data_IF_840163624348
#
_entry.id   IF_840163624348
#
_cell.length_a   1.000
_cell.length_b   1.000
_cell.length_c   1.000
_cell.angle_alpha   90.00
_cell.angle_beta   90.00
_cell.angle_gamma   90.00
#
_symmetry.space_group_name_H-M   'P 1'
#
loop_
_entity.id
_entity.type
_entity.pdbx_description
1 polymer ?
#
# COMPACT_ATOMS: atom_id res chain seq x y z
N UNK A 1 18.33 3.27 22.59
CA UNK A 1 17.20 2.87 23.49
C UNK A 1 16.60 1.89 22.73
N UNK A 2 16.27 0.86 23.72
CA UNK A 2 15.58 -0.68 23.19
C UNK A 2 14.57 -0.09 21.80
N UNK A 3 14.47 -0.80 20.37
CA UNK A 3 13.41 -0.08 19.80
C UNK A 3 12.27 -0.29 20.28
N UNK A 4 11.30 -1.50 21.18
CA UNK A 4 10.34 -1.16 21.62
C UNK A 4 9.93 0.01 22.30
N UNK A 5 10.75 0.88 22.67
CA UNK A 5 9.99 2.09 22.69
C UNK A 5 10.02 3.49 22.18
N UNK A 6 10.41 3.51 20.72
CA UNK A 6 10.11 4.48 19.61
C UNK A 6 8.91 4.02 19.31
N UNK A 7 8.15 3.32 19.19
CA UNK A 7 6.93 3.30 18.75
C UNK A 7 5.84 2.10 19.44
N UNK A 8 5.45 3.16 20.76
CA UNK A 8 4.69 2.51 21.62
C UNK A 8 3.23 2.80 21.65
N UNK A 9 2.53 1.72 20.69
CA UNK A 9 1.37 1.90 20.52
C UNK A 9 0.27 2.09 22.07
N UNK A 10 -0.15 3.22 22.30
CA UNK A 10 -0.68 3.67 23.10
C UNK A 10 -2.02 3.72 22.72
N UNK A 11 -2.90 2.64 22.11
CA UNK A 11 -4.32 2.53 21.88
C UNK A 11 -5.11 2.63 22.92
N UNK A 12 -5.94 3.76 23.41
CA UNK A 12 -6.63 3.71 24.71
C UNK A 12 -7.91 2.63 25.03
N UNK A 13 -8.04 1.41 24.51
CA UNK A 13 -8.97 0.29 24.80
C UNK A 13 -9.30 -0.14 26.33
N UNK A 14 -10.50 -0.25 26.48
CA UNK A 14 -11.24 -0.63 27.80
C UNK A 14 -9.74 -2.14 28.55
N UNK A 15 -9.85 -2.53 30.02
CA UNK A 15 -8.87 -3.72 30.39
C UNK A 15 -9.66 -4.76 29.86
N UNK A 16 -11.08 -5.39 29.46
CA UNK A 16 -11.75 -6.60 28.91
C UNK A 16 -10.98 -6.28 27.60
N UNK A 17 -10.69 -5.48 26.54
CA UNK A 17 -10.61 -5.40 25.07
C UNK A 17 -9.12 -5.58 25.35
N UNK A 18 -8.47 -5.27 26.07
CA UNK A 18 -6.88 -5.73 26.21
C UNK A 18 -6.81 -6.74 26.44
N UNK A 19 -7.01 -7.36 26.84
CA UNK A 19 -7.00 -9.23 27.56
C UNK A 19 -7.52 -9.93 26.34
N UNK A 20 -8.08 -9.46 25.55
CA UNK A 20 -8.79 -10.25 24.28
C UNK A 20 -7.41 -11.00 23.48
N UNK A 21 -7.79 -11.78 22.92
CA UNK A 21 -6.22 -12.52 22.58
C UNK A 21 -6.97 -12.63 20.58
N UNK A 22 -7.85 -11.76 19.75
CA UNK A 22 -7.28 -11.01 18.56
C UNK A 22 -7.09 -9.92 18.68
N UNK A 23 -7.44 -9.02 20.40
CA UNK A 23 -6.84 -7.62 20.18
C UNK A 23 -4.97 -7.62 19.89
N UNK A 24 -4.81 -8.63 21.00
CA UNK A 24 -3.21 -8.99 21.41
C UNK A 24 -2.45 -9.01 19.97
N UNK A 25 -3.10 -10.16 19.18
CA UNK A 25 -2.72 -10.64 17.83
C UNK A 25 -2.75 -9.36 16.83
N UNK A 26 -3.31 -8.25 16.98
CA UNK A 26 -3.60 -7.58 16.52
C UNK A 26 -2.46 -6.85 16.16
N UNK A 27 -2.34 -6.25 17.58
CA UNK A 27 -1.61 -5.55 18.27
C UNK A 27 -0.17 -5.67 17.54
N UNK A 28 0.06 -7.02 17.85
CA UNK A 28 1.65 -7.63 17.52
C UNK A 28 2.03 -7.25 16.28
N UNK A 29 0.89 -7.50 14.89
CA UNK A 29 1.59 -7.37 14.20
C UNK A 29 1.55 -5.92 13.66
N UNK A 30 0.81 -5.32 14.09
CA UNK A 30 0.43 -3.79 14.14
C UNK A 30 2.10 -3.16 14.46
N UNK A 31 2.89 -3.53 15.33
CA UNK A 31 3.76 -3.65 15.99
C UNK A 31 5.08 -3.96 15.17
N UNK A 32 4.75 -5.36 14.76
CA UNK A 32 5.71 -5.39 13.69
C UNK A 32 5.82 -4.35 12.45
N UNK A 33 4.56 -4.26 11.76
CA UNK A 33 4.47 -3.06 10.77
C UNK A 33 5.46 -2.04 11.13
N UNK A 34 5.51 -1.29 12.07
CA UNK A 34 5.49 -0.01 12.88
C UNK A 34 7.42 -0.34 12.74
N UNK A 35 7.86 -1.50 13.47
CA UNK A 35 9.05 -1.82 13.64
C UNK A 35 10.10 -1.61 12.14
N UNK A 36 9.37 -3.00 11.01
CA UNK A 36 9.40 -2.61 9.58
C UNK A 36 9.71 -1.12 8.73
N UNK A 37 8.84 -0.21 9.03
CA UNK A 37 8.59 1.10 8.60
C UNK A 37 9.83 2.15 9.08
N UNK A 38 10.61 1.72 10.49
CA UNK A 38 11.43 2.25 10.47
C UNK A 38 13.06 1.93 9.91
N UNK A 39 12.71 0.22 9.90
CA UNK A 39 14.26 -0.24 9.24
C UNK A 39 14.39 -0.04 7.70
N UNK A 40 13.17 -0.25 7.16
CA UNK A 40 13.30 0.12 5.78
C UNK A 40 13.56 1.35 5.47
N UNK A 41 13.33 2.74 6.58
CA UNK A 41 13.49 4.32 6.36
C UNK A 41 15.31 4.30 6.81
N UNK A 42 15.54 3.53 7.51
CA UNK A 42 17.23 3.85 7.71
C UNK A 42 18.03 2.85 6.66
N UNK A 43 17.65 1.55 6.50
CA UNK A 43 18.39 0.74 5.35
C UNK A 43 18.68 1.50 4.40
N UNK A 44 17.41 1.99 3.65
CA UNK A 44 17.25 2.57 1.99
C UNK A 44 17.20 3.81 2.25
N UNK A 45 18.24 4.96 1.95
CA UNK A 45 17.23 6.35 1.43
C UNK A 45 16.64 6.38 0.30
N UNK A 46 15.82 7.25 -0.01
CA UNK A 46 15.31 7.81 -1.03
C UNK A 46 14.91 6.69 -2.39
N UNK A 47 14.65 5.60 -2.09
CA UNK A 47 15.25 4.57 -3.71
C UNK A 47 13.77 3.79 -4.09
N UNK A 48 13.74 3.74 -5.12
CA UNK A 48 12.36 2.71 -5.69
C UNK A 48 11.81 1.60 -5.17
N UNK A 49 12.75 1.02 -4.31
CA UNK A 49 12.84 -0.06 -3.37
C UNK A 49 12.29 0.24 -2.12
N UNK A 50 12.80 0.97 -1.58
CA UNK A 50 11.72 1.84 -0.36
C UNK A 50 10.39 2.42 -0.53
N UNK A 51 10.38 2.89 -1.73
CA UNK A 51 8.87 2.99 -1.82
C UNK A 51 8.16 1.64 -2.58
N UNK A 52 8.56 0.86 -2.87
CA UNK A 52 7.40 -0.45 -3.32
C UNK A 52 7.31 -0.86 -1.75
N UNK A 53 8.32 -0.96 -0.92
CA UNK A 53 8.32 -1.38 0.45
C UNK A 53 7.00 -0.84 1.28
N UNK A 54 7.20 0.85 1.06
CA UNK A 54 6.53 1.77 1.91
C UNK A 54 4.90 1.52 1.59
N UNK A 55 4.91 0.70 0.16
CA UNK A 55 3.64 0.89 -0.25
C UNK A 55 2.81 -0.59 0.27
N UNK A 56 3.66 -1.31 0.15
CA UNK A 56 3.12 -2.78 1.14
C UNK A 56 2.79 -2.68 2.53
N UNK A 57 3.61 -2.02 2.87
CA UNK A 57 3.79 -1.52 4.94
C UNK A 57 2.59 -0.67 4.53
N UNK A 58 1.82 0.25 3.99
CA UNK A 58 0.44 1.12 4.01
C UNK A 58 -0.76 -0.01 3.82
N UNK A 59 -0.78 -0.58 2.62
CA UNK A 59 -1.74 -1.77 2.62
C UNK A 59 -1.71 -2.79 3.26
N UNK A 60 -0.54 -3.45 3.90
CA UNK A 60 -0.64 -4.11 5.55
C UNK A 60 -1.93 -3.31 6.68
N UNK A 61 -1.53 -1.83 6.67
CA UNK A 61 -1.76 -1.06 8.09
C UNK A 61 -3.15 -0.87 7.84
N UNK A 62 -3.37 -1.03 6.50
CA UNK A 62 -4.96 -0.48 5.79
C UNK A 62 -5.63 -1.95 6.15
N UNK A 63 -5.45 -3.11 5.99
CA UNK A 63 -5.92 -4.50 6.47
C UNK A 63 -5.90 -5.00 7.69
N UNK A 64 -5.30 -3.96 8.45
CA UNK A 64 -5.27 -4.66 10.41
C UNK A 64 -6.20 -3.25 10.49
N UNK A 65 -6.23 -2.17 9.70
CA UNK A 65 -7.87 -1.74 10.45
C UNK A 65 -8.59 -2.27 9.84
N UNK A 66 -8.98 -2.73 8.97
CA UNK A 66 -10.24 -3.67 8.68
C UNK A 66 -10.53 -4.54 9.54
N UNK A 67 -9.47 -5.81 9.85
CA UNK A 67 -9.59 -6.34 11.50
C UNK A 67 -9.93 -6.29 12.53
N UNK A 68 -9.14 -5.14 12.62
CA UNK A 68 -9.67 -4.09 13.92
C UNK A 68 -10.91 -3.37 14.22
N UNK A 69 -11.51 -2.93 12.95
CA UNK A 69 -12.97 -2.40 13.04
C UNK A 69 -13.86 -3.52 12.71
N UNK A 70 -13.58 -4.47 12.37
CA UNK A 70 -14.65 -6.11 12.56
C UNK A 70 -14.33 -6.62 13.74
N UNK A 71 -13.15 -6.68 14.28
CA UNK A 71 -13.24 -8.05 15.64
C UNK A 71 -13.16 -6.98 17.08
N UNK A 72 -12.74 -5.88 16.90
CA UNK A 72 -12.34 -4.71 18.04
C UNK A 72 -13.47 -3.68 18.37
N UNK A 73 -13.55 -2.99 17.57
CA UNK A 73 -14.41 -1.62 17.67
C UNK A 73 -15.61 -2.48 17.89
N UNK A 74 -16.55 -3.63 18.21
CA UNK A 74 -17.74 -3.89 18.54
C UNK A 74 -17.85 -4.21 19.93
N UNK A 75 -16.57 -4.70 20.45
CA UNK A 75 -16.28 -5.01 21.57
C UNK A 75 -16.04 -3.69 22.56
N UNK A 76 -15.57 -2.35 21.95
CA UNK A 76 -15.82 -0.72 22.60
C UNK A 76 -17.32 -0.60 22.89
N UNK A 77 -17.31 0.25 24.45
CA UNK A 77 -18.73 1.03 24.36
C UNK A 77 -19.10 1.81 22.86
N UNK A 78 -20.66 1.33 23.23
CA UNK A 78 -21.43 2.23 21.99
C UNK A 78 -20.76 3.81 21.51
N UNK A 79 -21.09 4.23 22.34
CA UNK A 79 -20.63 6.12 22.03
C UNK A 79 -19.09 6.14 21.83
N UNK A 80 -18.12 5.03 21.44
CA UNK A 80 -16.78 4.96 21.46
C UNK A 80 -16.59 4.88 20.02
N UNK A 81 -17.33 3.40 19.82
CA UNK A 81 -17.16 3.26 18.33
C UNK A 81 -16.84 3.85 17.14
N UNK A 82 -17.49 4.86 17.05
CA UNK A 82 -17.33 5.45 15.82
C UNK A 82 -16.14 6.27 15.61
N UNK A 83 -15.48 5.97 14.11
CA UNK A 83 -14.28 6.35 13.77
C UNK A 83 -13.00 6.60 14.86
N UNK A 84 -13.34 5.03 15.61
CA UNK A 84 -12.56 5.14 16.76
C UNK A 84 -11.40 4.78 16.03
N UNK A 85 -10.87 4.10 14.80
CA UNK A 85 -9.66 3.36 14.78
C UNK A 85 -9.02 4.91 14.32
N UNK A 86 -9.55 5.86 13.28
CA UNK A 86 -8.98 7.05 13.03
C UNK A 86 -8.40 8.12 14.14
N UNK A 87 -9.45 8.25 15.01
CA UNK A 87 -9.09 9.18 16.38
C UNK A 87 -7.77 8.45 17.11
N UNK A 88 -7.86 7.09 17.43
CA UNK A 88 -6.93 6.50 17.97
C UNK A 88 -5.19 6.22 17.50
N UNK A 89 -5.61 5.97 16.75
CA UNK A 89 -4.22 5.21 15.98
C UNK A 89 -3.89 5.88 14.30
N UNK A 90 -4.92 6.12 13.38
CA UNK A 90 -4.70 6.89 11.76
C UNK A 90 -3.87 8.87 12.28
N UNK A 91 -4.51 8.82 13.16
CA UNK A 91 -4.12 10.26 13.39
C UNK A 91 -2.76 10.71 14.10
N UNK A 92 -2.65 9.75 15.10
CA UNK A 92 -1.23 9.03 16.31
C UNK A 92 -0.29 9.06 14.66
N UNK A 93 -0.29 8.41 13.90
CA UNK A 93 0.41 7.61 13.58
C UNK A 93 0.69 8.33 11.75
N UNK A 94 -0.02 9.00 11.52
CA UNK A 94 0.61 9.73 10.32
C UNK A 94 1.34 10.79 10.67
N UNK A 95 1.01 11.64 11.31
CA UNK A 95 2.18 13.16 11.77
C UNK A 95 3.31 11.98 12.16
N UNK A 96 3.06 10.66 13.32
CA UNK A 96 4.84 10.03 13.85
C UNK A 96 5.40 10.03 12.56
N UNK A 97 5.32 8.85 11.68
CA UNK A 97 5.61 8.26 10.69
C UNK A 97 6.06 9.00 9.34
N UNK A 98 5.14 9.93 9.42
CA UNK A 98 6.39 11.47 8.22
C UNK A 98 7.05 11.87 8.86
N UNK A 99 7.12 12.30 10.12
CA UNK A 99 8.40 13.35 10.47
C UNK A 99 9.38 12.18 10.53
N UNK A 100 9.24 10.67 11.13
CA UNK A 100 10.21 10.02 11.30
C UNK A 100 10.97 9.46 10.31
N UNK A 101 10.40 9.35 9.11
CA UNK A 101 11.13 9.01 8.06
C UNK A 101 11.11 9.89 7.14
N UNK A 102 11.01 11.59 7.67
CA UNK A 102 11.35 12.54 7.17
C UNK A 102 10.92 12.73 5.64
N UNK A 103 9.46 12.03 5.64
CA UNK A 103 8.73 11.86 4.28
C UNK A 103 9.10 11.14 2.86
N UNK A 104 10.15 10.40 3.05
CA UNK A 104 10.66 9.32 2.55
C UNK A 104 9.58 8.39 2.41
N UNK A 105 8.79 7.99 3.80
CA UNK A 105 7.72 6.66 3.83
C UNK A 105 6.68 7.56 4.74
N UNK A 106 5.75 7.73 3.91
CA UNK A 106 4.73 8.65 4.57
C UNK A 106 3.27 7.63 4.48
N UNK A 107 2.60 7.81 5.49
CA UNK A 107 1.79 6.92 6.15
C UNK A 107 0.50 7.53 4.95
N UNK A 108 -0.10 6.80 4.33
CA UNK A 108 -1.42 7.01 3.25
C UNK A 108 -2.32 6.28 2.58
N UNK A 109 -3.47 6.43 4.04
CA UNK A 109 -4.41 5.60 4.16
C UNK A 109 -5.43 5.44 3.04
N UNK A 110 -5.59 4.04 2.78
CA UNK A 110 -6.27 4.07 1.74
C UNK A 110 -7.50 3.28 2.06
N UNK A 111 -9.08 3.70 1.98
CA UNK A 111 -10.24 3.53 2.62
C UNK A 111 -11.12 2.59 1.33
N UNK A 112 -10.18 2.35 0.23
CA UNK A 112 -11.27 1.44 -0.48
C UNK A 112 -11.43 -0.27 0.37
N UNK A 113 -12.67 -0.61 -0.45
CA UNK A 113 -12.74 -2.07 0.18
C UNK A 113 -11.35 -2.96 -0.02
N UNK A 114 -10.68 -4.10 0.49
CA UNK A 114 -9.77 -5.02 0.11
C UNK A 114 -9.68 -5.21 -0.96
N UNK A 115 -10.81 -5.96 -1.91
CA UNK A 115 -10.39 -6.13 -3.05
C UNK A 115 -10.15 -4.77 -4.12
N UNK A 116 -10.32 -3.79 -3.99
CA UNK A 116 -9.90 -2.95 -4.55
C UNK A 116 -8.52 -2.57 -4.08
N UNK A 117 -8.22 -2.49 -2.80
CA UNK A 117 -6.92 -2.70 -2.50
C UNK A 117 -5.85 -3.27 -2.91
N UNK A 118 -6.43 -4.89 -3.26
CA UNK A 118 -5.66 -5.43 -3.82
C UNK A 118 -4.68 -5.45 -5.23
N UNK A 119 -6.00 -5.08 -6.28
CA UNK A 119 -5.91 -4.72 -7.35
C UNK A 119 -5.30 -3.31 -7.61
N UNK A 120 -5.47 -2.34 -6.70
CA UNK A 120 -4.55 -1.15 -6.82
C UNK A 120 -3.30 -1.56 -6.49
N UNK A 121 -3.09 -1.90 -5.66
CA UNK A 121 -0.97 -2.46 -5.48
C UNK A 121 -0.86 -3.32 -6.32
N UNK A 122 -1.04 -4.23 -7.18
CA UNK A 122 -0.68 -5.03 -8.29
C UNK A 122 -0.57 -3.81 -9.30
N UNK A 123 -1.41 -2.78 -9.65
CA UNK A 123 -1.20 -1.82 -11.05
C UNK A 123 -0.05 -1.37 -10.27
N UNK A 124 0.03 -0.13 -8.85
CA UNK A 124 0.88 0.23 -8.65
C UNK A 124 2.46 -0.62 -8.83
N UNK A 125 2.37 -2.13 -8.33
CA UNK A 125 3.35 -2.60 -8.46
C UNK A 125 3.97 -2.88 -10.16
N UNK A 126 3.22 -3.02 -10.98
CA UNK A 126 3.42 -2.95 -12.38
C UNK A 126 3.95 -1.51 -12.94
N UNK A 127 3.55 -0.67 -12.30
CA UNK A 127 3.66 0.84 -12.96
C UNK A 127 5.50 0.95 -12.14
N UNK A 128 5.71 0.88 -11.33
CA UNK A 128 7.07 0.85 -10.79
C UNK A 128 7.64 0.00 -11.56
N UNK A 129 7.24 -1.14 -12.06
CA UNK A 129 8.18 -2.30 -13.29
C UNK A 129 8.36 -1.82 -14.26
N UNK A 130 7.31 -1.18 -14.95
CA UNK A 130 7.10 -0.77 -16.10
C UNK A 130 7.74 0.97 -16.25
N UNK A 131 8.51 1.34 -15.06
CA UNK A 131 9.44 2.62 -15.38
C UNK A 131 10.59 2.01 -15.32
N UNK A 132 10.76 1.23 -14.27
CA UNK A 132 12.32 0.77 -14.38
C UNK A 132 12.81 0.06 -15.76
N UNK A 133 11.79 -0.77 -16.31
CA UNK A 133 12.32 -1.07 -17.88
C UNK A 133 12.63 0.25 -18.76
N UNK A 134 11.44 1.14 -18.12
CA UNK A 134 11.72 2.14 -19.67
C UNK A 134 12.64 3.02 -19.12
N UNK A 135 13.52 2.68 -18.21
CA UNK A 135 14.90 3.18 -17.52
C UNK A 135 16.16 2.63 -18.24
N UNK A 136 15.89 1.26 -18.52
CA UNK A 136 16.91 0.80 -18.86
C UNK A 136 16.65 0.37 -20.42
N UNK A 137 15.94 0.78 -21.00
CA UNK A 137 15.60 0.81 -22.01
C UNK A 137 16.04 1.97 -22.98
N UNK A 138 15.97 3.09 -22.32
CA UNK A 138 16.50 4.15 -22.67
C UNK A 138 18.15 4.57 -22.07
N UNK A 139 18.68 3.84 -21.40
CA UNK A 139 19.91 3.88 -21.46
C UNK A 139 20.85 3.31 -22.43
N UNK A 140 20.13 2.10 -23.26
CA UNK A 140 20.69 1.02 -24.40
C UNK A 140 20.69 2.19 -25.57
N UNK A 141 21.92 2.03 -26.21
CA UNK A 141 22.55 2.88 -27.66
C UNK A 141 21.69 2.04 -28.26
N UNK A 142 19.93 1.80 -28.90
CA UNK A 142 19.24 1.81 -29.91
C UNK A 142 18.15 2.36 -30.09
N UNK A 143 17.38 1.63 -31.32
CA UNK A 143 16.87 3.23 -31.85
C UNK A 143 15.62 2.58 -31.31
N UNK A 144 14.56 3.64 -31.38
CA UNK A 144 13.02 3.92 -30.83
C UNK A 144 12.10 2.35 -30.98
N UNK A 145 12.60 2.15 -32.38
CA UNK A 145 11.55 0.83 -32.83
C UNK A 145 11.56 -0.65 -32.33
N UNK A 146 13.49 -0.74 -31.70
CA UNK A 146 13.61 -1.79 -31.09
C UNK A 146 13.37 -1.43 -29.44
N UNK A 147 13.62 -0.24 -28.95
CA UNK A 147 12.88 -0.50 -27.36
C UNK A 147 11.37 -0.38 -27.49
N UNK A 148 10.58 -0.05 -28.66
CA UNK A 148 9.32 -0.28 -28.62
C UNK A 148 8.88 -1.81 -28.55
N UNK A 149 10.07 -2.11 -29.66
CA UNK A 149 9.37 -4.06 -29.73
C UNK A 149 9.64 -4.46 -28.41
N UNK A 150 11.00 -4.59 -27.87
CA UNK A 150 11.84 -4.80 -26.42
C UNK A 150 10.11 -4.58 -25.32
N UNK A 151 9.83 -3.37 -25.31
CA UNK A 151 8.58 -2.99 -24.29
C UNK A 151 7.37 -4.08 -24.28
N UNK A 152 6.45 -4.19 -25.79
CA UNK A 152 5.70 -4.67 -26.28
C UNK A 152 6.30 -6.39 -25.87
N UNK A 153 6.66 -6.94 -25.75
CA UNK A 153 7.11 -8.49 -25.38
C UNK A 153 7.36 -8.93 -23.78
N UNK A 154 7.49 -7.43 -23.13
CA UNK A 154 7.77 -7.83 -21.58
C UNK A 154 5.77 -7.13 -21.57
N UNK A 155 5.65 -6.97 -21.97
CA UNK A 155 4.10 -5.97 -21.27
C UNK A 155 2.92 -6.93 -21.81
N UNK A 156 3.43 -8.14 -22.55
CA UNK A 156 2.04 -8.99 -23.03
C UNK A 156 1.80 -9.49 -21.74
N UNK A 157 3.06 -10.69 -21.31
CA UNK A 157 2.71 -11.15 -19.78
C UNK A 157 2.17 -10.74 -18.95
N UNK A 158 1.93 -8.92 -18.79
CA UNK A 158 1.45 -8.22 -17.66
C UNK A 158 0.04 -8.24 -18.04
N UNK A 159 -0.14 -8.16 -19.21
CA UNK A 159 -1.63 -8.11 -20.18
C UNK A 159 -2.24 -8.98 -20.39
N UNK A 160 -2.02 -10.43 -20.12
CA UNK A 160 -2.14 -11.42 -20.08
C UNK A 160 -2.76 -12.00 -19.00
N UNK A 161 -1.53 -11.10 -18.01
CA UNK A 161 -2.09 -11.64 -16.03
C UNK A 161 -3.50 -10.54 -15.58
N UNK A 162 -3.12 -9.73 -16.38
CA UNK A 162 -4.37 -8.54 -15.80
C UNK A 162 -5.86 -9.07 -16.12
N UNK A 163 -5.61 -9.58 -17.58
CA UNK A 163 -6.54 -9.94 -18.40
C UNK A 163 -7.32 -10.74 -17.91
N UNK A 164 -7.14 -11.88 -17.03
CA UNK A 164 -7.34 -12.93 -16.54
C UNK A 164 -7.44 -12.95 -14.42
N UNK A 165 -7.29 -12.13 -14.54
CA UNK A 165 -7.51 -11.18 -12.95
C UNK A 165 -8.92 -11.37 -12.67
N UNK A 166 -9.20 -11.50 -11.31
CA UNK A 166 -10.31 -11.70 -10.98
C UNK A 166 -11.02 -10.33 -10.57
N UNK A 167 -10.60 -9.49 -9.80
CA UNK A 167 -10.33 -7.96 -9.23
C UNK A 167 -10.75 -6.72 -10.92
N UNK A 168 -9.66 -7.30 -11.99
CA UNK A 168 -9.59 -6.91 -13.25
C UNK A 168 -11.11 -6.90 -13.54
N UNK A 169 -11.12 -7.95 -13.98
CA UNK A 169 -13.03 -8.02 -14.30
C UNK A 169 -13.91 -7.35 -13.82
N UNK A 170 -14.03 -8.15 -12.51
CA UNK A 170 -14.84 -7.54 -11.74
C UNK A 170 -15.06 -5.36 -11.63
N UNK A 171 -13.89 -5.15 -11.42
CA UNK A 171 -14.18 -3.57 -11.17
C UNK A 171 -13.50 -2.77 -12.72
N UNK A 172 -12.67 -3.06 -13.26
CA UNK A 172 -12.44 -2.55 -14.87
C UNK A 172 -13.38 -2.89 -15.62
N UNK A 173 -13.42 -4.22 -15.69
CA UNK A 173 -13.91 -4.38 -17.16
C UNK A 173 -15.37 -4.54 -17.13
N UNK A 174 -15.62 -5.21 -15.65
CA UNK A 174 -17.62 -5.19 -15.76
C UNK A 174 -18.11 -3.90 -14.97
N UNK A 175 -17.23 -2.97 -14.32
CA UNK A 175 -17.73 -2.43 -13.69
C UNK A 175 -17.79 -0.82 -14.01
N UNK A 176 -16.37 -0.43 -14.83
CA UNK A 176 -15.78 0.43 -15.59
C UNK A 176 -15.59 1.28 -14.30
N UNK A 177 -14.69 1.26 -13.06
CA UNK A 177 -14.38 1.80 -12.09
C UNK A 177 -12.83 2.42 -11.68
N UNK A 178 -12.68 3.29 -13.68
CA UNK A 178 -11.49 3.82 -13.91
C UNK A 178 -11.21 4.84 -12.67
N UNK A 179 -11.57 5.57 -12.69
CA UNK A 179 -11.05 6.64 -11.54
C UNK A 179 -10.48 6.06 -9.92
N UNK A 180 -11.31 5.11 -9.17
CA UNK A 180 -10.79 4.16 -8.93
C UNK A 180 -9.31 3.74 -8.47
N UNK A 181 -9.25 3.59 -9.95
CA UNK A 181 -7.50 2.87 -9.84
C UNK A 181 -6.58 3.92 -10.81
N UNK A 182 -6.85 4.82 -10.53
CA UNK A 182 -6.18 6.22 -11.43
C UNK A 182 -5.26 6.30 -10.09
N UNK A 183 -3.95 6.13 -10.71
CA UNK A 183 -2.71 6.52 -9.45
C UNK A 183 -1.96 7.93 -9.89
N UNK A 184 -1.65 8.43 -10.55
CA UNK A 184 -1.30 9.78 -10.85
C UNK A 184 -1.59 10.07 -12.29
N UNK A 185 -1.07 10.72 -12.69
CA UNK A 185 -1.46 11.76 -14.18
C UNK A 185 -0.95 10.72 -15.53
N UNK A 186 -0.09 10.00 -14.92
CA UNK A 186 1.20 9.13 -15.74
C UNK A 186 0.73 7.51 -15.78
N UNK A 187 0.22 7.32 -14.89
CA UNK A 187 -0.45 5.78 -14.70
C UNK A 187 -2.01 5.93 -14.75
N UNK A 188 -2.88 5.88 -15.45
CA UNK A 188 -4.33 5.44 -15.60
C UNK A 188 -4.31 4.07 -16.18
N UNK A 189 -5.01 3.20 -15.45
CA UNK A 189 -5.50 1.74 -16.46
C UNK A 189 -6.07 2.29 -17.79
N UNK A 190 -6.34 3.31 -17.86
CA UNK A 190 -6.43 2.91 -19.59
C UNK A 190 -5.81 3.05 -20.49
N UNK A 191 -4.22 4.05 -20.06
CA UNK A 191 -2.97 4.04 -20.99
C UNK A 191 -1.93 3.09 -20.34
N UNK A 192 -1.93 1.85 -19.12
CA UNK A 192 -1.16 1.45 -18.43
C UNK A 192 -0.27 0.52 -19.23
N UNK A 193 -1.07 0.15 -20.17
CA UNK A 193 -0.01 -0.84 -21.32
C UNK A 193 0.34 0.19 -22.28
N UNK A 194 0.39 1.21 -22.77
CA UNK A 194 0.63 2.01 -23.84
C UNK A 194 2.57 1.67 -23.63
N UNK A 195 2.84 1.94 -24.96
CA UNK A 195 4.66 2.23 -24.72
C UNK A 195 4.67 3.19 -24.96
N UNK A 196 5.84 3.65 -24.34
CA UNK A 196 6.26 5.49 -23.83
C UNK A 196 7.12 5.62 -25.28
N UNK A 197 7.54 4.36 -26.04
CA UNK A 197 8.40 4.72 -27.00
C UNK A 197 7.60 4.91 -28.64
#
# INVERSE_FOLDING_TARGET
MPFRNKFKLNIKVPRNVRNNEKYKEISRRFQYALVEYDETFKNNSYTINTHRECRGLNYFLDDLRDEFNEHIVPLLPLKKRKNYWDREVEDKLLNNLQEKTQGSCARNPTYYNKEIRILRKEIEDYCDEKAELVGKLNALSINEHEKCERFKYWMIDSLVYFWNDYYWRKYITYSSMIETFRIDDDYDVVTLFDSPF
#
